data_IF_181136833012
#
_entry.id   IF_181136833012
#
_cell.length_a   1.000
_cell.length_b   1.000
_cell.length_c   1.000
_cell.angle_alpha   90.00
_cell.angle_beta   90.00
_cell.angle_gamma   90.00
#
_symmetry.space_group_name_H-M   'P 1'
#
loop_
_entity.id
_entity.type
_entity.pdbx_description
1 polymer ?
#
# COMPACT_ATOMS: atom_id res chain seq x y z
N UNK A 1 -3.75 -16.83 8.81
CA UNK A 1 -3.59 -15.61 10.06
C UNK A 1 -4.87 -14.67 9.77
N UNK A 2 -5.65 -15.04 10.34
CA UNK A 2 -6.83 -13.95 11.06
C UNK A 2 -6.17 -12.38 11.40
N UNK A 3 -6.14 -11.83 10.63
CA UNK A 3 -5.69 -9.69 11.55
C UNK A 3 -6.84 -8.94 11.02
N UNK A 4 -6.79 -8.07 11.76
CA UNK A 4 -7.40 -6.99 11.98
C UNK A 4 -6.82 -6.09 10.63
N UNK A 5 -7.58 -5.54 9.66
CA UNK A 5 -7.11 -5.08 8.57
C UNK A 5 -8.62 -3.42 7.69
N UNK A 6 -7.79 -2.70 7.53
CA UNK A 6 -8.23 -1.72 7.01
C UNK A 6 -8.58 -1.84 5.65
N UNK A 7 -9.83 -1.79 4.89
CA UNK A 7 -10.05 -2.09 3.03
C UNK A 7 -10.44 -0.76 3.20
N UNK A 8 -9.92 -0.17 2.34
CA UNK A 8 -10.09 1.35 1.68
C UNK A 8 -9.32 1.74 0.32
N UNK A 9 -10.02 2.32 -0.37
CA UNK A 9 -9.95 2.98 -1.28
C UNK A 9 -10.28 4.81 -0.88
N UNK A 10 -9.36 5.33 -0.99
CA UNK A 10 -9.35 6.82 -0.62
C UNK A 10 -10.27 7.78 -1.96
N UNK A 11 -11.52 8.21 -1.18
CA UNK A 11 -12.06 8.86 -2.25
C UNK A 11 -12.94 8.14 -3.65
N UNK A 12 -13.88 6.73 -3.03
CA UNK A 12 -13.91 6.28 -4.46
C UNK A 12 -15.27 6.79 -4.77
N UNK A 13 -15.04 7.25 -5.49
CA UNK A 13 -16.00 8.32 -6.30
C UNK A 13 -17.85 7.19 -6.27
N UNK A 14 -18.46 7.84 -5.96
CA UNK A 14 -19.78 7.46 -6.18
C UNK A 14 -21.44 8.04 -7.39
N UNK A 15 -21.94 7.36 -7.56
CA UNK A 15 -22.82 8.18 -8.30
C UNK A 15 -23.36 9.15 -8.10
N UNK A 16 -23.62 10.34 -9.01
CA UNK A 16 -24.15 11.99 -8.72
C UNK A 16 -25.34 11.72 -7.93
N UNK A 17 -25.91 12.20 -6.38
CA UNK A 17 -26.87 12.40 -5.87
C UNK A 17 -27.21 11.35 -5.16
N UNK A 18 -25.86 10.54 -5.20
CA UNK A 18 -26.18 9.48 -4.32
C UNK A 18 -26.30 9.99 -2.66
N UNK A 19 -26.17 8.90 -1.15
CA UNK A 19 -25.54 9.22 -0.16
C UNK A 19 -24.06 8.99 0.34
N UNK A 20 -24.01 9.92 1.26
CA UNK A 20 -22.33 9.10 1.86
C UNK A 20 -21.94 8.05 1.88
N UNK A 21 -23.59 7.24 2.67
CA UNK A 21 -23.01 5.69 2.74
C UNK A 21 -23.51 4.54 1.74
N UNK A 22 -23.62 5.29 0.40
CA UNK A 22 -23.22 4.75 -0.91
C UNK A 22 -22.68 3.41 -1.47
N UNK A 23 -21.37 3.24 -0.97
CA UNK A 23 -20.28 2.22 -0.42
C UNK A 23 -20.58 0.73 0.31
N UNK A 24 -20.77 1.97 1.30
CA UNK A 24 -21.06 0.78 3.17
C UNK A 24 -22.72 0.28 2.09
N UNK A 25 -23.51 0.70 1.72
CA UNK A 25 -25.09 0.50 1.70
C UNK A 25 -24.84 -0.90 0.51
N UNK A 26 -23.75 -0.97 -0.41
CA UNK A 26 -23.35 -1.57 -1.26
C UNK A 26 -22.72 -2.96 -1.11
N UNK A 27 -21.82 -2.76 -0.52
CA UNK A 27 -21.09 -3.86 0.56
C UNK A 27 -21.82 -4.22 1.41
N UNK A 28 -22.64 -3.95 2.24
CA UNK A 28 -23.78 -4.78 2.40
C UNK A 28 -25.00 -5.31 2.20
N UNK A 29 -25.52 -4.43 1.14
CA UNK A 29 -26.33 -5.42 0.53
C UNK A 29 -25.48 -6.37 -0.21
N UNK A 30 -24.84 -6.96 -0.95
CA UNK A 30 -23.32 -7.69 -1.66
C UNK A 30 -22.91 -8.72 -0.80
N UNK A 31 -23.32 -8.14 0.59
CA UNK A 31 -22.38 -9.49 1.79
C UNK A 31 -23.59 -9.95 2.79
N UNK A 32 -24.50 -9.48 2.64
CA UNK A 32 -25.93 -9.53 3.84
C UNK A 32 -24.90 -9.49 5.30
N UNK A 33 -23.69 -9.33 5.81
CA UNK A 33 -23.16 -9.32 6.60
C UNK A 33 -22.78 -10.64 7.11
N UNK A 34 -22.39 -11.25 6.30
CA UNK A 34 -21.68 -12.73 5.94
C UNK A 34 -20.45 -12.56 4.98
N UNK A 35 -19.47 -13.60 4.81
CA UNK A 35 -17.90 -13.75 4.75
C UNK A 35 -18.10 -13.04 2.97
N UNK A 36 -17.40 -12.17 2.48
CA UNK A 36 -17.36 -11.95 1.16
C UNK A 36 -15.83 -12.40 0.99
N UNK A 37 -15.55 -11.93 -0.60
CA UNK A 37 -14.03 -12.25 -1.19
C UNK A 37 -14.10 -11.07 -1.47
N UNK A 38 -12.74 -10.33 -0.76
CA UNK A 38 -12.51 -9.29 -0.72
C UNK A 38 -10.23 -9.33 -1.89
N UNK A 39 -10.63 -8.92 -2.79
CA UNK A 39 -9.29 -8.66 -3.92
C UNK A 39 -8.41 -7.10 -3.91
N UNK A 40 -7.13 -7.20 -4.26
CA UNK A 40 -7.12 -5.96 -3.61
C UNK A 40 -5.31 -5.85 -3.39
N UNK A 41 -4.63 -5.24 -3.49
CA UNK A 41 -2.77 -4.87 -3.04
C UNK A 41 -2.70 -5.57 -1.33
N UNK A 42 -2.45 -6.75 -1.30
CA UNK A 42 -1.80 -6.55 0.34
C UNK A 42 -1.12 -6.03 0.82
N UNK A 43 -1.31 -4.68 2.15
CA UNK A 43 0.11 -4.15 2.13
C UNK A 43 0.34 -3.97 3.61
N UNK A 44 1.42 -4.85 4.28
CA UNK A 44 1.94 -4.79 5.32
C UNK A 44 2.54 -3.21 4.92
N UNK A 45 2.05 -1.86 6.22
CA UNK A 45 1.92 -0.80 6.49
C UNK A 45 1.98 -0.49 8.13
N UNK A 46 3.21 -0.35 8.78
CA UNK A 46 3.02 0.07 10.07
C UNK A 46 2.50 1.81 10.11
N UNK A 47 1.34 1.98 10.23
CA UNK A 47 0.42 3.60 10.74
C UNK A 47 0.03 3.45 11.55
N UNK A 48 -0.93 2.64 11.82
CA UNK A 48 -2.00 2.53 12.77
C UNK A 48 -1.72 1.34 13.82
N UNK A 49 -0.44 0.90 14.27
CA UNK A 49 -0.66 0.72 16.03
C UNK A 49 -1.62 0.63 16.68
N UNK A 50 -2.08 -0.52 17.37
CA UNK A 50 -2.81 -0.44 18.09
C UNK A 50 -2.59 0.72 19.22
N UNK A 51 -3.22 1.28 20.24
CA UNK A 51 -3.00 2.61 21.16
C UNK A 51 -3.19 1.54 22.43
N UNK A 52 -2.22 1.75 23.46
CA UNK A 52 -2.03 1.28 24.54
C UNK A 52 -1.14 -0.16 24.30
N UNK A 53 -1.13 -1.17 25.46
CA UNK A 53 -0.29 -1.97 25.84
C UNK A 53 -1.29 -3.47 24.83
N UNK A 54 -2.40 -3.10 24.88
CA UNK A 54 -3.02 -3.42 23.68
C UNK A 54 -2.23 -4.68 22.62
N UNK A 55 -1.85 -5.42 22.32
CA UNK A 55 -1.22 -6.05 21.30
C UNK A 55 -2.54 -6.73 20.44
N UNK A 56 -2.86 -6.46 19.76
CA UNK A 56 -3.75 -6.95 18.87
C UNK A 56 -3.48 -8.44 18.87
N UNK A 57 -4.13 -9.53 19.26
CA UNK A 57 -3.85 -11.06 18.90
C UNK A 57 -4.63 -11.60 18.20
N UNK A 58 -4.04 -12.78 17.06
CA UNK A 58 -5.10 -13.50 16.23
C UNK A 58 -6.54 -14.02 17.23
N UNK A 59 -7.74 -14.10 17.01
CA UNK A 59 -8.27 -13.97 17.79
C UNK A 59 -9.04 -13.25 18.96
N UNK A 60 -8.83 -12.14 19.24
CA UNK A 60 -9.15 -11.03 19.74
C UNK A 60 -10.61 -10.56 19.34
N UNK A 61 -11.51 -10.00 19.74
CA UNK A 61 -12.62 -9.56 19.25
C UNK A 61 -11.97 -8.26 18.81
N UNK A 62 -12.55 -7.67 17.48
CA UNK A 62 -12.46 -6.67 16.90
C UNK A 62 -13.53 -5.85 17.52
N UNK A 63 -12.87 -4.46 18.52
CA UNK A 63 -14.05 -3.53 19.07
C UNK A 63 -14.95 -2.89 17.71
N UNK A 64 -15.75 -3.02 17.76
CA UNK A 64 -16.35 -2.11 16.71
C UNK A 64 -15.89 -0.56 16.51
N UNK A 65 -15.68 -0.28 15.44
CA UNK A 65 -15.20 0.84 15.00
C UNK A 65 -15.88 2.28 15.10
N UNK A 66 -14.70 2.95 15.92
CA UNK A 66 -15.75 4.69 16.39
C UNK A 66 -15.49 5.39 15.00
N UNK A 67 -14.48 5.26 13.77
CA UNK A 67 -14.57 5.82 12.95
C UNK A 67 -14.07 4.82 12.13
N UNK A 68 -14.08 5.68 10.10
CA UNK A 68 -13.30 4.66 9.24
C UNK A 68 -11.94 4.63 9.75
N UNK A 69 -10.83 4.64 10.58
CA UNK A 69 -9.86 4.64 10.51
C UNK A 69 -9.34 4.40 11.60
N UNK A 70 -9.81 2.79 11.92
CA UNK A 70 -9.62 2.08 13.32
C UNK A 70 -8.09 1.70 13.53
N UNK A 71 -7.58 1.69 14.78
CA UNK A 71 -5.95 0.61 14.96
C UNK A 71 -5.93 -1.05 14.13
N UNK A 72 -4.94 -0.90 13.03
CA UNK A 72 -5.17 -1.73 12.13
C UNK A 72 -3.17 -2.77 12.34
N UNK A 73 -3.39 -3.46 11.96
CA UNK A 73 -1.70 -3.83 11.51
C UNK A 73 -1.52 -4.54 10.29
N UNK A 74 -3.01 -4.50 9.53
CA UNK A 74 -2.15 -4.64 8.02
C UNK A 74 -3.77 -3.49 7.26
N UNK A 75 -3.62 -3.47 6.07
CA UNK A 75 -4.49 -3.03 5.06
C UNK A 75 -4.37 -4.02 3.93
N UNK A 76 -5.44 -3.73 3.60
CA UNK A 76 -6.19 -3.78 1.85
C UNK A 76 -6.04 -2.60 0.94
N UNK A 77 -5.25 -2.35 0.41
CA UNK A 77 -5.64 -1.02 -0.55
C UNK A 77 -3.98 -0.65 -1.36
N UNK A 78 -4.89 -0.25 -2.71
CA UNK A 78 -5.86 -0.30 -3.21
C UNK A 78 -6.70 -1.74 -3.10
N UNK A 79 -8.09 -1.44 -2.85
CA UNK A 79 -9.55 -2.75 -3.36
C UNK A 79 -9.06 -2.81 -4.54
N UNK A 80 -9.15 -3.99 -5.17
CA UNK A 80 -9.99 -4.07 -6.45
C UNK A 80 -11.10 -4.75 -6.65
N UNK A 81 -11.50 -5.69 -5.76
CA UNK A 81 -13.03 -5.85 -5.92
C UNK A 81 -13.42 -6.31 -4.44
N UNK A 82 -14.50 -6.44 -4.08
CA UNK A 82 -15.37 -6.81 -3.11
C UNK A 82 -16.59 -7.77 -3.72
N UNK A 83 -16.68 -8.99 -3.58
CA UNK A 83 -17.31 -9.88 -4.38
C UNK A 83 -17.23 -9.49 -5.36
N UNK A 84 -18.72 -9.10 -6.12
CA UNK A 84 -18.88 -8.56 -7.69
C UNK A 84 -18.22 -7.52 -7.70
N UNK A 85 -18.22 -6.58 -6.49
CA UNK A 85 -18.08 -5.20 -7.10
C UNK A 85 -16.55 -4.64 -7.58
N UNK A 86 -16.69 -4.25 -8.61
CA UNK A 86 -15.71 -4.15 -9.22
C UNK A 86 -14.92 -2.21 -8.70
N UNK A 87 -13.56 -2.32 -8.23
CA UNK A 87 -13.25 -1.26 -7.62
C UNK A 87 -11.92 -0.62 -8.40
N UNK A 88 -11.38 -1.23 -9.71
CA UNK A 88 -10.63 -0.98 -10.39
C UNK A 88 -10.65 0.56 -11.04
N UNK A 89 -11.81 1.00 -11.25
CA UNK A 89 -11.77 2.37 -11.64
C UNK A 89 -11.78 3.29 -10.83
N UNK A 90 -11.51 2.96 -9.38
CA UNK A 90 -11.54 3.71 -7.88
C UNK A 90 -10.06 3.87 -8.15
N UNK A 91 -9.35 2.95 -8.40
CA UNK A 91 -7.56 3.24 -8.24
C UNK A 91 -6.92 4.32 -9.41
N UNK A 92 -6.80 5.28 -8.57
CA UNK A 92 -6.65 6.50 -9.49
C UNK A 92 -6.01 7.71 -8.74
N UNK A 93 -5.16 8.62 -9.74
CA UNK A 93 -5.01 10.13 -8.24
C UNK A 93 -6.18 10.03 -7.47
N UNK A 94 -6.08 11.00 -6.37
CA UNK A 94 -7.28 10.84 -5.26
C UNK A 94 -7.12 12.26 -5.43
N UNK A 95 -8.86 12.32 -5.33
CA UNK A 95 -9.51 13.67 -5.81
C UNK A 95 -10.57 13.82 -4.92
N UNK A 96 -10.64 15.16 -4.14
CA UNK A 96 -12.04 15.21 -3.92
C UNK A 96 -12.62 16.50 -5.00
N UNK A 97 -13.58 16.29 -5.33
CA UNK A 97 -14.09 17.14 -6.30
C UNK A 97 -13.13 17.60 -7.34
N UNK A 98 -12.73 18.89 -8.02
CA UNK A 98 -11.35 19.20 -8.77
C UNK A 98 -10.19 19.16 -7.98
N UNK A 99 -10.39 19.12 -6.37
CA UNK A 99 -9.13 18.48 -6.06
C UNK A 99 -8.45 18.03 -5.86
N UNK A 100 -6.93 18.03 -5.96
CA UNK A 100 -6.06 16.19 -5.82
C UNK A 100 -5.72 16.52 -4.72
N UNK A 101 -5.57 15.13 -3.94
CA UNK A 101 -5.08 14.95 -2.48
C UNK A 101 -3.51 15.33 -2.57
N UNK A 102 -2.92 16.31 -1.85
CA UNK A 102 -1.34 16.60 -1.40
C UNK A 102 -0.85 15.32 -1.20
N UNK A 103 -0.24 14.14 -1.94
CA UNK A 103 0.96 13.88 -2.05
C UNK A 103 2.13 13.88 -0.79
N UNK A 104 2.53 13.53 -0.03
CA UNK A 104 4.00 13.51 0.65
C UNK A 104 5.42 13.32 -0.06
N UNK A 105 5.91 14.37 -0.02
CA UNK A 105 7.18 14.61 -0.73
C UNK A 105 8.39 14.16 -0.48
N UNK A 106 9.15 14.95 -0.97
CA UNK A 106 11.27 13.94 -0.36
C UNK A 106 11.97 13.56 0.95
N UNK A 107 11.16 15.29 1.47
CA UNK A 107 11.34 14.94 2.71
C UNK A 107 10.78 14.05 3.96
N UNK A 108 9.65 13.88 3.71
CA UNK A 108 9.33 12.43 3.98
C UNK A 108 9.77 11.16 3.63
N UNK A 109 9.97 11.30 2.53
CA UNK A 109 10.60 9.97 1.60
C UNK A 109 11.42 9.37 2.43
N UNK A 110 12.91 10.36 2.71
CA UNK A 110 13.81 10.02 3.37
C UNK A 110 13.61 9.71 4.69
N UNK A 111 12.29 10.19 5.35
CA UNK A 111 12.30 10.18 6.71
C UNK A 111 11.99 8.65 7.21
N UNK A 112 10.99 7.90 5.79
CA UNK A 112 10.64 6.59 5.76
C UNK A 112 12.42 5.80 5.76
N UNK A 113 12.29 6.19 3.98
CA UNK A 113 14.01 5.15 3.72
C UNK A 113 15.12 5.09 5.08
N UNK A 114 14.91 5.65 5.70
CA UNK A 114 15.97 6.05 6.76
C UNK A 114 15.22 4.72 8.43
N UNK A 115 14.38 4.90 8.30
CA UNK A 115 13.45 3.73 9.17
C UNK A 115 14.28 2.68 9.22
N UNK A 116 14.23 1.99 10.28
CA UNK A 116 14.36 0.58 10.51
C UNK A 116 13.39 -0.93 10.71
N UNK A 117 13.66 -2.16 10.49
CA UNK A 117 12.87 -2.73 10.76
C UNK A 117 13.43 -3.82 11.21
N UNK A 118 13.36 -4.37 12.69
CA UNK A 118 13.88 -5.93 12.98
C UNK A 118 12.56 -6.83 12.32
N UNK A 119 13.60 -7.89 11.71
CA UNK A 119 12.55 -9.11 11.42
C UNK A 119 13.48 -9.96 12.06
N UNK A 120 12.68 -11.27 11.89
CA UNK A 120 13.36 -12.87 12.26
C UNK A 120 12.32 -14.23 12.02
N UNK A 121 12.96 -15.13 12.10
CA UNK A 121 12.15 -16.26 11.74
C UNK A 121 11.94 -16.63 13.04
N UNK A 122 10.19 -17.10 13.51
CA UNK A 122 10.29 -17.60 15.07
C UNK A 122 9.31 -18.87 14.90
N UNK A 123 9.40 -19.69 15.63
CA UNK A 123 8.50 -20.63 15.84
C UNK A 123 7.46 -20.30 17.09
N UNK A 124 6.14 -20.27 16.94
CA UNK A 124 5.16 -20.26 17.94
C UNK A 124 4.19 -21.73 17.87
N UNK A 125 3.91 -22.01 18.88
CA UNK A 125 3.67 -23.56 19.13
C UNK A 125 3.88 -24.76 18.10
N UNK A 126 5.06 -24.60 17.44
CA UNK A 126 5.75 -25.52 16.39
C UNK A 126 5.04 -25.17 14.83
N UNK A 127 4.25 -23.99 14.66
CA UNK A 127 4.65 -23.43 13.56
C UNK A 127 5.24 -22.11 12.98
N UNK A 128 5.50 -22.11 11.75
CA UNK A 128 6.80 -20.95 11.35
C UNK A 128 6.28 -19.53 11.08
N UNK A 129 6.91 -18.61 11.78
CA UNK A 129 6.22 -17.56 11.29
C UNK A 129 7.51 -16.65 11.24
N UNK A 130 7.75 -15.54 10.25
CA UNK A 130 7.78 -14.12 10.42
C UNK A 130 7.45 -13.33 10.89
N UNK A 131 8.33 -12.83 12.24
CA UNK A 131 8.37 -11.72 12.60
C UNK A 131 8.56 -9.89 12.29
N UNK A 132 7.96 -9.37 12.30
CA UNK A 132 8.01 -7.99 11.64
C UNK A 132 7.88 -7.12 12.97
N UNK A 133 9.28 -6.57 12.96
CA UNK A 133 8.90 -5.43 14.39
C UNK A 133 9.28 -4.04 13.36
N UNK A 134 8.56 -2.66 13.93
CA UNK A 134 9.24 -1.49 13.21
C UNK A 134 7.83 -0.20 14.46
N UNK A 135 8.42 0.76 13.81
CA UNK A 135 7.61 2.08 14.67
C UNK A 135 6.55 2.82 13.09
N UNK A 136 5.90 3.39 14.29
CA UNK A 136 4.68 4.09 13.21
C UNK A 136 5.29 5.03 11.75
N UNK A 137 5.29 4.70 10.45
CA UNK A 137 5.53 5.29 9.14
C UNK A 137 4.69 6.76 8.76
N UNK A 138 3.64 6.62 9.07
CA UNK A 138 2.12 7.78 9.42
C UNK A 138 1.46 8.23 7.68
N UNK A 139 2.51 7.77 6.46
CA UNK A 139 2.52 8.42 5.26
C UNK A 139 1.84 7.76 4.33
N UNK A 140 0.78 7.77 3.76
CA UNK A 140 0.16 6.83 3.30
C UNK A 140 0.41 7.01 1.34
N UNK A 141 -0.38 8.54 0.89
CA UNK A 141 -0.08 9.11 -0.17
C UNK A 141 1.21 9.59 -0.62
N UNK A 142 1.90 9.36 -1.83
CA UNK A 142 2.93 10.35 -2.10
C UNK A 142 2.83 10.88 -3.48
N UNK A 143 3.82 11.60 -3.76
CA UNK A 143 3.63 12.49 -5.06
C UNK A 143 5.04 13.19 -5.27
N UNK A 144 5.77 12.32 -6.11
CA UNK A 144 7.40 12.22 -6.18
C UNK A 144 7.33 12.39 -7.69
N UNK A 145 8.90 12.49 -7.95
CA UNK A 145 9.08 12.35 -8.90
C UNK A 145 10.34 11.07 -9.49
N UNK A 146 10.67 10.16 -10.60
CA UNK A 146 11.70 9.38 -10.87
C UNK A 146 11.71 9.20 -12.24
N UNK A 147 13.48 8.88 -12.55
CA UNK A 147 13.97 8.36 -13.43
C UNK A 147 13.20 6.80 -13.24
N UNK A 148 12.63 6.06 -14.45
CA UNK A 148 12.80 4.75 -15.25
C UNK A 148 14.08 4.07 -15.29
N UNK A 149 14.43 3.35 -14.46
CA UNK A 149 15.40 2.30 -14.67
C UNK A 149 15.32 1.42 -15.95
N UNK A 150 14.20 1.39 -16.46
CA UNK A 150 14.08 0.00 -17.28
C UNK A 150 12.90 -0.03 -18.13
N UNK A 151 12.44 -1.04 -18.80
CA UNK A 151 11.17 -0.84 -19.22
C UNK A 151 10.23 -1.81 -18.21
N UNK A 152 9.08 -1.38 -18.27
CA UNK A 152 7.72 -2.24 -17.02
C UNK A 152 7.97 -3.70 -17.72
N UNK A 153 8.42 -4.30 -16.75
CA UNK A 153 7.94 -5.82 -17.20
C UNK A 153 6.38 -6.64 -16.70
N UNK A 154 5.73 -7.44 -17.04
CA UNK A 154 4.77 -7.80 -17.01
C UNK A 154 5.03 -8.88 -16.02
N UNK A 155 4.09 -8.90 -14.90
CA UNK A 155 3.84 -9.70 -13.94
C UNK A 155 2.15 -10.03 -14.11
N UNK A 156 1.76 -11.50 -13.26
CA UNK A 156 0.65 -12.05 -13.20
C UNK A 156 -0.62 -11.30 -13.30
N UNK A 157 -0.64 -9.81 -12.23
CA UNK A 157 -1.60 -9.00 -12.16
C UNK A 157 -1.30 -7.47 -12.29
N UNK A 158 -0.45 -7.57 -13.13
CA UNK A 158 0.05 -6.27 -13.72
C UNK A 158 1.55 -5.66 -14.11
N UNK A 159 1.93 -4.69 -13.51
CA UNK A 159 3.21 -4.57 -14.47
C UNK A 159 3.95 -3.73 -12.79
N UNK A 160 5.65 -4.31 -12.91
CA UNK A 160 6.38 -3.44 -12.21
C UNK A 160 8.06 -2.88 -13.11
N UNK A 161 8.46 -1.80 -12.41
CA UNK A 161 9.11 -0.83 -12.83
C UNK A 161 10.60 -0.78 -11.39
N UNK A 162 11.52 -0.40 -11.61
CA UNK A 162 12.46 0.10 -10.69
C UNK A 162 12.38 1.74 -11.10
N UNK A 163 12.61 2.52 -9.93
CA UNK A 163 12.32 3.56 -10.17
C UNK A 163 13.83 4.85 -9.21
N UNK A 164 14.59 5.48 -9.96
CA UNK A 164 15.84 6.23 -9.25
C UNK A 164 14.45 7.90 -8.51
N UNK A 165 14.17 7.95 -6.98
CA UNK A 165 13.27 8.80 -7.05
C UNK A 165 14.22 10.54 -6.95
N UNK A 166 13.59 11.54 -7.55
CA UNK A 166 15.14 12.87 -7.90
C UNK A 166 14.44 13.62 -6.74
N UNK A 167 15.48 14.72 -6.46
CA UNK A 167 15.42 16.22 -6.45
C UNK A 167 15.92 16.84 -7.44
N UNK A 168 15.45 17.58 -8.54
CA UNK A 168 15.97 18.20 -9.76
C UNK A 168 16.30 16.94 -10.14
N UNK A 169 17.60 17.13 -10.84
CA UNK A 169 18.80 15.38 -11.45
C UNK A 169 19.15 14.78 -10.62
N UNK A 170 19.32 15.50 -9.20
CA UNK A 170 20.11 14.36 -8.24
C UNK A 170 19.24 13.00 -7.94
N UNK A 171 19.46 12.06 -7.46
CA UNK A 171 19.06 11.11 -6.86
C UNK A 171 18.78 11.09 -5.24
N UNK A 172 17.72 10.88 -5.20
CA UNK A 172 17.62 11.04 -3.52
C UNK A 172 18.25 10.19 -2.68
N UNK A 173 18.84 10.12 -1.77
CA UNK A 173 19.99 9.36 -0.95
C UNK A 173 18.64 7.65 -0.77
N UNK A 174 19.33 6.86 -0.42
CA UNK A 174 18.21 5.50 -0.30
C UNK A 174 17.13 5.49 -0.78
N UNK A 175 17.18 6.49 -1.85
CA UNK A 175 15.88 6.01 -3.04
C UNK A 175 16.22 5.15 -4.91
N UNK A 176 17.62 4.64 -4.22
CA UNK A 176 17.80 4.09 -6.06
C UNK A 176 17.00 3.10 -6.51
N UNK A 177 16.65 2.61 -6.98
CA UNK A 177 16.23 1.72 -7.78
C UNK A 177 15.09 1.05 -6.64
N UNK A 178 13.98 1.77 -6.28
CA UNK A 178 12.73 1.56 -5.33
C UNK A 178 11.54 0.64 -6.69
N UNK A 179 11.77 -0.56 -6.18
CA UNK A 179 10.63 -0.54 -6.82
C UNK A 179 8.95 -0.44 -6.67
N UNK A 180 8.36 -0.25 -8.03
CA UNK A 180 7.04 0.00 -8.30
C UNK A 180 6.52 -1.01 -8.91
N UNK A 181 4.71 -0.78 -8.63
CA UNK A 181 4.14 -2.03 -9.37
C UNK A 181 2.89 -1.12 -10.14
N UNK A 182 2.01 -1.05 -10.81
CA UNK A 182 1.13 -1.05 -11.30
C UNK A 182 -0.15 -1.77 -11.78
N UNK A 183 -1.29 -2.22 -11.17
CA UNK A 183 -2.41 -2.96 -10.96
C UNK A 183 -2.74 -2.72 -12.30
N UNK A 184 -3.00 -4.56 -12.93
CA UNK A 184 -3.66 -4.32 -14.23
C UNK A 184 -4.80 -3.76 -14.39
N UNK A 185 -5.15 -3.21 -15.13
CA UNK A 185 -7.03 -2.48 -15.27
C UNK A 185 -6.91 -1.04 -14.69
N UNK A 186 -5.91 -0.48 -14.39
CA UNK A 186 -5.87 0.67 -13.95
C UNK A 186 -5.59 1.74 -15.08
N UNK A 187 -5.35 2.93 -14.36
CA UNK A 187 -4.96 4.62 -15.13
C UNK A 187 -3.58 4.05 -15.07
N UNK A 188 -3.14 4.00 -14.14
CA UNK A 188 -1.59 3.63 -13.85
C UNK A 188 -1.01 2.60 -14.44
N UNK A 189 -1.75 1.44 -15.32
CA UNK A 189 -1.20 0.19 -15.95
C UNK A 189 -0.94 0.81 -16.86
N UNK A 190 -2.04 1.95 -17.52
CA UNK A 190 -2.18 1.88 -18.96
C UNK A 190 -1.09 2.75 -18.94
N UNK A 191 -0.63 3.59 -18.22
CA UNK A 191 0.52 4.49 -18.41
C UNK A 191 1.97 4.02 -18.52
N UNK A 192 1.82 3.33 -17.22
CA UNK A 192 3.36 2.67 -17.30
C UNK A 192 4.31 1.41 -18.26
N UNK A 193 2.82 1.03 -19.30
CA UNK A 193 3.39 0.37 -20.22
C UNK A 193 3.94 1.44 -21.42
N UNK A 194 3.87 2.63 -21.60
CA UNK A 194 4.44 3.43 -22.51
C UNK A 194 5.59 3.83 -22.38
N UNK A 195 6.01 3.54 -20.74
CA UNK A 195 7.71 4.30 -20.70
C UNK A 195 8.70 3.77 -20.51
N UNK A 196 9.73 4.02 -20.95
CA UNK A 196 11.02 3.38 -21.44
C UNK A 196 12.25 3.85 -20.37
N UNK A 197 13.49 3.03 -20.82
CA UNK A 197 14.72 3.28 -19.57
C UNK A 197 14.99 4.99 -19.93
N UNK A 198 14.90 5.68 -19.20
CA UNK A 198 15.55 7.19 -18.49
C UNK A 198 14.86 7.98 -18.63
N UNK A 199 13.21 7.52 -19.03
CA UNK A 199 11.75 8.45 -18.80
C UNK A 199 12.21 9.59 -17.64
N UNK A 200 11.14 10.28 -17.44
CA UNK A 200 11.45 11.14 -15.92
C UNK A 200 10.13 11.39 -15.95
N UNK A 201 9.30 10.54 -14.82
CA UNK A 201 7.82 10.68 -14.64
C UNK A 201 7.63 11.44 -13.52
N UNK A 202 6.68 12.31 -13.63
CA UNK A 202 5.72 12.44 -12.00
C UNK A 202 4.85 11.71 -11.51
N UNK A 203 4.41 10.90 -10.35
CA UNK A 203 3.66 10.33 -9.66
C UNK A 203 3.16 10.20 -8.79
N UNK A 204 2.00 9.22 -8.49
CA UNK A 204 0.90 9.47 -7.30
C UNK A 204 1.23 7.94 -7.31
N UNK A 205 1.29 7.61 -5.88
CA UNK A 205 1.49 6.30 -5.10
C UNK A 205 0.95 5.99 -3.69
N UNK A 206 0.82 4.87 -3.79
CA UNK A 206 0.90 4.18 -2.44
C UNK A 206 2.00 3.75 -1.83
N UNK A 207 2.50 3.28 -0.56
CA UNK A 207 4.03 2.72 0.07
C UNK A 207 3.29 1.66 0.45
N UNK A 208 3.85 0.12 0.33
CA UNK A 208 4.04 -0.97 1.12
C UNK A 208 5.51 -1.34 1.61
N UNK A 209 5.18 -2.40 2.44
CA UNK A 209 6.89 -2.83 2.92
C UNK A 209 7.05 -3.85 1.77
N UNK A 210 7.99 -4.17 1.26
CA UNK A 210 8.69 -4.76 -0.18
C UNK A 210 8.98 -6.03 0.34
N UNK A 211 7.70 -6.84 0.45
CA UNK A 211 7.61 -8.11 0.98
C UNK A 211 8.75 -9.30 0.73
N UNK A 212 8.80 -9.24 -1.03
CA UNK A 212 10.31 -10.14 -0.93
C UNK A 212 11.49 -10.01 -0.14
N UNK A 213 12.40 -8.77 -0.34
CA UNK A 213 12.71 -8.42 0.80
C UNK A 213 13.43 -8.81 1.97
N UNK A 214 11.75 -8.69 2.50
CA UNK A 214 11.91 -9.54 3.83
C UNK A 214 12.39 -10.95 3.84
N UNK A 215 11.09 -11.53 3.03
CA UNK A 215 12.08 -12.80 3.04
C UNK A 215 12.92 -14.06 2.40
N UNK A 216 14.11 -12.70 1.63
CA UNK A 216 15.17 -13.01 1.06
C UNK A 216 15.74 -12.56 2.47
N UNK A 217 16.02 -11.35 3.50
CA UNK A 217 16.84 -11.58 4.31
C UNK A 217 16.50 -12.42 6.00
N UNK A 218 14.97 -12.59 6.00
CA UNK A 218 14.68 -13.26 7.22
C UNK A 218 15.44 -14.28 7.62
N UNK A 219 16.13 -14.69 8.51
CA UNK A 219 17.06 -15.99 9.38
C UNK A 219 16.50 -16.12 10.87
N UNK A 220 16.60 -17.15 11.21
CA UNK A 220 16.65 -17.20 12.43
C UNK A 220 16.86 -16.39 13.95
N UNK A 221 18.09 -15.87 13.21
CA UNK A 221 18.55 -14.79 13.81
C UNK A 221 18.10 -13.54 13.80
N UNK A 222 17.83 -12.98 14.79
CA UNK A 222 16.99 -11.28 14.49
C UNK A 222 18.28 -10.83 14.00
N UNK A 223 17.59 -9.86 13.16
CA UNK A 223 18.09 -8.75 12.57
C UNK A 223 17.57 -7.62 12.14
N UNK A 224 18.55 -6.26 12.21
CA UNK A 224 17.92 -4.91 11.64
C UNK A 224 18.01 -4.22 10.79
N UNK A 225 16.93 -4.02 9.22
CA UNK A 225 17.15 -4.07 8.31
C UNK A 225 16.33 -2.34 7.92
N UNK A 226 17.42 -2.03 6.94
CA UNK A 226 15.97 -1.07 6.22
C UNK A 226 14.70 -0.94 5.85
N UNK A 227 13.83 0.03 6.07
CA UNK A 227 12.89 -0.29 5.89
C UNK A 227 12.51 -0.32 4.15
N UNK A 228 12.00 -1.82 3.48
CA UNK A 228 12.15 -1.88 2.35
C UNK A 228 10.82 -1.46 1.75
N UNK A 229 10.75 -0.80 0.83
CA UNK A 229 9.12 -0.04 0.46
C UNK A 229 9.43 -0.76 -1.24
N UNK A 230 7.99 -0.62 -1.54
CA UNK A 230 7.30 -0.43 -3.30
C UNK A 230 6.83 0.26 -3.02
N UNK A 231 6.29 0.90 -4.39
CA UNK A 231 5.05 2.28 -4.57
C UNK A 231 4.20 0.75 -5.26
N UNK A 232 3.12 1.49 -4.84
CA UNK A 232 1.62 0.97 -5.40
C UNK A 232 1.51 2.27 -6.57
N UNK A 233 1.54 2.34 -7.94
CA UNK A 233 1.12 3.67 -8.47
C UNK A 233 -0.21 3.46 -8.63
N UNK A 234 -0.98 4.71 -8.31
CA UNK A 234 -2.16 5.27 -8.24
C UNK A 234 -1.77 5.83 -10.05
N UNK A 235 -1.45 6.95 -10.20
CA UNK A 235 -1.04 7.43 -11.57
C UNK A 235 0.16 7.84 -11.59
N UNK A 236 0.52 8.26 -13.16
CA UNK A 236 1.55 8.33 -13.64
C UNK A 236 1.39 9.84 -14.45
N UNK A 237 2.33 10.48 -14.75
CA UNK A 237 2.06 12.48 -15.45
C UNK A 237 3.15 11.86 -16.62
#
# INVERSE_FOLDING_TARGET
MPFIGEVKNACSEKPAGTSLAYWSDRIFEETHGQAVVVSGVFRLWLEHPPAGTSVQTEAARVPWFANSNPDHQVELHPITAIGSLNFLGHIKRIRAGTQSFTGYGLTELVTILNKKLTIQRITIRGVPYVRIQGTKTGNNHWNLRARVLGPPEVIADGARIALDVLQGAQVVPGALALPAVAVSGTVAHTKIQTLTSGDIVQFQALIRVHLPTILDRVTSTEQQIPLPVEFVLLDID
#
